data_IF_257339961317
#
_entry.id   IF_257339961317
#
_cell.length_a   1.000
_cell.length_b   1.000
_cell.length_c   1.000
_cell.angle_alpha   90.00
_cell.angle_beta   90.00
_cell.angle_gamma   90.00
#
_symmetry.space_group_name_H-M   'P 1'
#
loop_
_entity.id
_entity.type
_entity.pdbx_description
1 polymer ?
#
# COMPACT_ATOMS: atom_id res chain seq x y z
N UNK A 1 -43.16 -24.56 50.61
CA UNK A 1 -41.92 -24.18 51.09
C UNK A 1 -41.32 -23.91 49.44
N UNK A 2 -40.32 -22.58 49.41
CA UNK A 2 -39.26 -22.15 48.95
C UNK A 2 -39.17 -22.79 47.36
N UNK A 3 -38.56 -21.37 46.91
CA UNK A 3 -38.29 -20.67 45.53
C UNK A 3 -37.07 -21.90 44.79
N UNK A 4 -36.71 -21.89 43.97
CA UNK A 4 -35.49 -21.76 43.18
C UNK A 4 -35.91 -21.68 41.13
N UNK A 5 -35.33 -21.09 40.63
CA UNK A 5 -34.98 -20.84 39.19
C UNK A 5 -34.31 -21.49 38.30
N UNK A 6 -34.13 -21.83 36.87
CA UNK A 6 -33.06 -21.56 35.94
C UNK A 6 -33.59 -21.39 34.73
N UNK A 7 -33.03 -20.69 33.99
CA UNK A 7 -33.76 -20.27 32.44
C UNK A 7 -32.77 -21.25 31.26
N UNK A 8 -33.27 -21.45 30.77
CA UNK A 8 -32.63 -21.68 29.12
C UNK A 8 -33.25 -21.95 27.68
N UNK A 9 -32.81 -19.87 27.46
CA UNK A 9 -33.59 -20.13 26.40
C UNK A 9 -32.67 -20.34 24.70
N UNK A 10 -33.33 -20.65 23.86
CA UNK A 10 -32.62 -20.58 22.98
C UNK A 10 -33.42 -21.21 21.36
N UNK A 11 -34.10 -19.81 21.33
CA UNK A 11 -34.87 -19.56 19.91
C UNK A 11 -33.99 -19.07 18.81
N UNK A 12 -34.25 -20.09 17.85
CA UNK A 12 -33.42 -19.71 16.40
C UNK A 12 -33.86 -18.53 16.10
N UNK A 13 -33.39 -17.65 15.40
CA UNK A 13 -33.62 -16.45 14.16
C UNK A 13 -33.04 -16.09 13.07
N UNK A 14 -34.10 -16.71 12.21
CA UNK A 14 -33.79 -16.59 10.53
C UNK A 14 -32.93 -15.35 10.07
N UNK A 15 -32.33 -14.87 9.71
CA UNK A 15 -31.42 -13.82 8.93
C UNK A 15 -32.37 -13.99 7.73
N UNK A 16 -33.34 -12.63 7.85
CA UNK A 16 -33.73 -12.38 6.62
C UNK A 16 -32.80 -11.63 5.50
N UNK A 17 -32.23 -11.26 4.45
CA UNK A 17 -31.52 -10.52 3.77
C UNK A 17 -32.48 -9.19 3.50
N UNK A 18 -31.68 -8.40 4.19
CA UNK A 18 -31.66 -7.17 3.50
C UNK A 18 -30.98 -6.29 3.25
N UNK A 19 -31.10 -5.92 1.57
CA UNK A 19 -30.47 -4.84 0.64
C UNK A 19 -30.62 -3.48 1.68
N UNK A 20 -29.49 -3.69 2.43
CA UNK A 20 -29.40 -2.58 3.33
C UNK A 20 -28.27 -1.51 2.97
N UNK A 21 -28.85 -0.11 2.33
CA UNK A 21 -28.10 1.05 1.85
C UNK A 21 -27.43 1.34 2.92
N UNK A 22 -26.12 1.48 3.74
CA UNK A 22 -25.79 2.28 4.51
C UNK A 22 -25.84 3.37 4.83
N UNK A 23 -27.13 4.01 5.43
CA UNK A 23 -27.30 5.37 5.40
C UNK A 23 -26.58 5.78 6.92
N UNK A 24 -25.54 6.75 6.13
CA UNK A 24 -25.23 8.10 7.19
C UNK A 24 -26.01 8.27 8.56
N UNK A 25 -25.11 8.04 9.20
CA UNK A 25 -24.84 8.51 10.62
C UNK A 25 -23.64 9.08 10.76
N UNK A 26 -23.64 10.48 10.52
CA UNK A 26 -22.37 11.32 10.24
C UNK A 26 -21.72 11.27 11.40
N UNK A 27 -20.79 10.20 11.48
CA UNK A 27 -18.91 10.57 12.27
C UNK A 27 -18.27 12.00 11.85
N UNK A 28 -18.82 12.96 11.80
CA UNK A 28 -18.21 14.39 11.64
C UNK A 28 -16.86 14.42 11.88
N UNK A 29 -15.99 13.37 12.70
CA UNK A 29 -14.72 13.56 13.27
C UNK A 29 -14.03 11.66 13.02
N UNK A 30 -14.61 11.84 12.26
CA UNK A 30 -13.74 10.29 11.97
C UNK A 30 -12.39 10.34 11.02
N UNK A 31 -11.25 9.56 10.49
CA UNK A 31 -10.39 9.90 10.03
C UNK A 31 -10.90 9.72 8.44
N UNK A 32 -12.08 8.84 8.08
CA UNK A 32 -12.51 8.76 6.71
C UNK A 32 -12.99 9.94 6.04
N UNK A 33 -13.72 10.71 7.18
CA UNK A 33 -13.99 12.09 6.62
C UNK A 33 -13.56 13.10 6.24
N UNK A 34 -12.12 13.06 6.20
CA UNK A 34 -10.96 13.86 5.88
C UNK A 34 -10.72 13.43 4.53
N UNK A 35 -10.68 12.16 4.03
CA UNK A 35 -10.33 11.03 2.94
C UNK A 35 -11.96 11.81 1.92
N UNK A 36 -12.70 11.88 1.91
CA UNK A 36 -14.51 12.37 1.53
C UNK A 36 -14.35 13.38 1.60
N UNK A 37 -13.65 13.99 2.32
CA UNK A 37 -13.83 15.93 1.99
C UNK A 37 -12.96 16.03 0.90
N UNK A 38 -11.67 15.59 0.56
CA UNK A 38 -10.59 15.81 0.10
C UNK A 38 -11.67 15.24 -1.89
N UNK A 39 -11.98 13.82 -2.04
CA UNK A 39 -12.91 14.29 -2.96
C UNK A 39 -13.93 14.28 -3.59
N UNK A 40 -14.86 15.04 -2.34
CA UNK A 40 -15.81 15.66 -2.95
C UNK A 40 -15.66 17.46 -3.14
N UNK A 41 -14.01 17.95 -2.41
CA UNK A 41 -13.46 18.92 -3.04
C UNK A 41 -13.31 18.89 -4.25
N UNK A 42 -12.58 17.28 -4.77
CA UNK A 42 -11.95 17.98 -5.85
C UNK A 42 -12.72 17.34 -7.03
N UNK A 43 -13.98 16.34 -6.90
CA UNK A 43 -15.54 16.57 -7.94
C UNK A 43 -15.93 18.10 -8.00
N UNK A 44 -15.99 18.80 -7.28
CA UNK A 44 -16.54 20.41 -7.16
C UNK A 44 -16.14 21.03 -7.91
N UNK A 45 -14.53 21.16 -8.06
CA UNK A 45 -13.60 22.19 -8.34
C UNK A 45 -13.63 22.01 -9.64
N UNK A 46 -13.58 23.16 -10.25
CA UNK A 46 -13.69 23.24 -11.92
C UNK A 46 -12.31 22.88 -12.54
N UNK A 47 -11.08 23.06 -11.86
CA UNK A 47 -10.02 23.17 -12.47
C UNK A 47 -9.10 22.11 -11.44
N UNK A 48 -7.91 22.00 -11.56
CA UNK A 48 -6.72 21.42 -10.57
C UNK A 48 -6.09 22.73 -9.88
N UNK A 49 -5.86 23.93 -10.12
CA UNK A 49 -5.80 25.18 -9.40
C UNK A 49 -6.75 25.44 -8.47
N UNK A 50 -8.30 25.64 -8.58
CA UNK A 50 -9.30 25.99 -8.22
C UNK A 50 -9.10 24.46 -6.41
N UNK A 51 -8.89 23.38 -7.25
CA UNK A 51 -8.69 22.18 -6.16
C UNK A 51 -7.33 22.49 -5.54
N UNK A 52 -6.26 22.80 -5.88
CA UNK A 52 -4.92 22.78 -5.15
C UNK A 52 -5.19 24.01 -4.08
N UNK A 53 -5.94 25.05 -4.17
CA UNK A 53 -6.30 26.08 -2.96
C UNK A 53 -7.53 25.57 -1.82
N UNK A 54 -7.95 24.32 -2.33
CA UNK A 54 -8.40 23.98 -1.40
C UNK A 54 -8.05 22.73 -0.82
N UNK A 55 -6.72 22.42 -1.11
CA UNK A 55 -6.06 21.05 -0.70
C UNK A 55 -5.13 21.78 1.17
N UNK A 56 -4.82 23.08 0.53
CA UNK A 56 -3.72 23.85 1.62
C UNK A 56 -5.24 24.33 2.93
N UNK A 57 -6.71 23.58 2.70
CA UNK A 57 -6.95 23.54 3.92
C UNK A 57 -7.97 22.68 4.66
N UNK A 58 -7.61 21.29 3.56
CA UNK A 58 -7.58 20.17 3.97
C UNK A 58 -6.70 19.46 4.44
N UNK A 59 -5.38 19.82 4.09
CA UNK A 59 -3.97 19.29 4.87
C UNK A 59 -3.52 19.43 6.30
N UNK A 60 -2.89 18.74 6.67
CA UNK A 60 -2.38 18.83 7.93
C UNK A 60 -1.28 19.73 7.99
N UNK A 61 -0.99 20.67 9.04
CA UNK A 61 -0.14 21.72 9.21
C UNK A 61 1.71 21.27 8.51
N UNK A 62 1.95 20.00 9.04
CA UNK A 62 3.12 19.53 8.67
C UNK A 62 3.34 18.74 7.18
N UNK A 63 1.81 18.53 6.54
CA UNK A 63 1.79 17.65 5.38
C UNK A 63 2.53 18.61 3.91
N UNK A 64 3.39 17.64 3.16
CA UNK A 64 3.84 18.04 1.96
C UNK A 64 3.13 18.54 0.86
N UNK A 65 1.83 18.11 1.24
CA UNK A 65 0.28 18.56 -0.02
C UNK A 65 0.00 19.88 -0.15
N UNK A 66 0.43 20.61 0.79
CA UNK A 66 0.16 22.51 1.02
C UNK A 66 0.99 23.01 0.49
N UNK A 67 2.13 22.37 0.03
CA UNK A 67 3.10 22.95 -0.69
C UNK A 67 3.04 22.49 -2.39
N UNK A 68 2.71 21.49 -2.32
CA UNK A 68 2.97 20.98 -3.29
C UNK A 68 1.86 21.24 -4.70
N UNK A 69 0.36 21.63 -3.42
CA UNK A 69 -1.09 23.08 -3.76
C UNK A 69 -0.52 24.37 -4.41
N UNK A 70 0.84 24.25 -3.79
CA UNK A 70 0.84 26.04 -4.19
C UNK A 70 2.07 25.83 -4.88
N UNK A 71 2.52 25.00 -5.23
CA UNK A 71 3.67 25.05 -6.40
C UNK A 71 3.49 24.39 -7.39
N UNK A 72 3.17 23.34 -7.29
CA UNK A 72 2.61 22.15 -8.75
C UNK A 72 0.66 22.38 -8.63
N UNK A 73 -0.04 22.89 -8.89
CA UNK A 73 -1.12 22.55 -8.77
C UNK A 73 -1.95 21.70 -9.86
N UNK A 74 -0.84 21.59 -10.95
CA UNK A 74 -1.47 20.40 -12.00
C UNK A 74 -1.35 18.78 -11.60
N UNK A 75 -0.33 18.78 -10.47
CA UNK A 75 -0.41 17.68 -9.66
C UNK A 75 -1.74 17.28 -9.88
N UNK A 76 -2.84 17.68 -9.30
CA UNK A 76 -4.00 17.23 -8.93
C UNK A 76 -4.94 16.91 -10.42
N UNK A 77 -4.47 17.09 -11.48
CA UNK A 77 -5.53 17.47 -12.60
C UNK A 77 -6.34 16.04 -12.42
N UNK A 78 -5.60 14.72 -12.48
CA UNK A 78 -5.87 13.44 -12.04
C UNK A 78 -7.21 13.08 -11.49
N UNK A 79 -7.00 13.88 -9.74
CA UNK A 79 -7.81 13.88 -8.83
C UNK A 79 -9.17 14.91 -9.35
N UNK A 80 -9.00 15.44 -9.89
CA UNK A 80 -10.40 16.23 -10.12
C UNK A 80 -11.67 15.17 -10.98
N UNK A 81 -10.80 13.82 -11.98
CA UNK A 81 -11.64 13.20 -12.36
C UNK A 81 -12.03 11.85 -11.79
N UNK A 82 -11.78 11.83 -10.40
CA UNK A 82 -11.77 10.86 -10.06
C UNK A 82 -12.84 10.50 -8.89
N UNK A 83 -13.58 9.81 -8.78
CA UNK A 83 -14.62 9.00 -7.83
C UNK A 83 -14.61 8.20 -6.75
N UNK A 84 -15.10 8.53 -5.41
CA UNK A 84 -14.43 8.07 -4.26
C UNK A 84 -15.50 6.78 -4.49
N UNK A 85 -15.77 5.63 -4.20
CA UNK A 85 -16.37 4.49 -4.41
C UNK A 85 -16.77 4.24 -2.53
N UNK A 86 -15.22 3.96 -1.59
CA UNK A 86 -15.50 3.89 -0.42
C UNK A 86 -14.55 3.98 0.39
N UNK A 87 -14.79 4.69 1.39
CA UNK A 87 -13.50 5.09 2.61
C UNK A 87 -13.52 4.05 3.44
N UNK A 88 -12.53 3.81 4.22
CA UNK A 88 -12.72 2.79 5.27
C UNK A 88 -11.23 2.69 5.91
N UNK A 89 -11.69 3.14 7.29
CA UNK A 89 -9.94 2.77 8.17
C UNK A 89 -9.68 1.37 8.31
N UNK A 90 -8.44 1.25 8.22
CA UNK A 90 -7.52 0.33 7.98
C UNK A 90 -6.60 0.36 8.72
N UNK A 91 -6.01 1.21 9.72
CA UNK A 91 -5.13 1.28 10.56
C UNK A 91 -4.64 2.88 11.61
N UNK A 92 -4.93 2.55 12.58
CA UNK A 92 -5.36 3.64 13.81
C UNK A 92 -3.64 3.61 14.31
N UNK A 93 -3.08 4.69 15.04
CA UNK A 93 -1.87 4.96 15.97
C UNK A 93 -1.05 4.14 14.81
N UNK A 94 -0.43 4.47 13.98
CA UNK A 94 0.94 4.17 13.46
C UNK A 94 1.86 4.56 13.57
N UNK A 95 3.16 4.11 13.73
CA UNK A 95 4.38 4.61 14.45
C UNK A 95 4.94 5.28 13.37
N UNK A 96 5.81 6.45 14.36
CA UNK A 96 7.01 7.30 13.76
C UNK A 96 8.01 6.58 12.35
N UNK A 97 8.11 5.41 12.73
CA UNK A 97 9.19 4.62 11.87
C UNK A 97 8.01 4.03 11.16
N UNK A 98 6.95 3.54 11.16
CA UNK A 98 6.06 2.98 9.99
C UNK A 98 5.51 4.61 9.24
N UNK A 99 5.45 5.81 9.55
CA UNK A 99 5.31 6.91 9.20
C UNK A 99 6.39 7.27 7.69
N UNK A 100 7.67 7.63 8.82
CA UNK A 100 9.07 7.10 7.71
C UNK A 100 8.01 6.59 6.39
N UNK A 101 8.73 5.34 7.04
CA UNK A 101 8.10 4.52 5.56
C UNK A 101 7.15 4.42 4.70
N UNK A 102 6.12 5.72 4.96
CA UNK A 102 5.28 5.37 3.68
C UNK A 102 5.66 6.20 2.95
N UNK A 103 6.78 7.03 2.62
CA UNK A 103 7.52 7.76 1.42
C UNK A 103 8.69 8.37 1.68
N UNK A 104 9.93 8.03 1.35
CA UNK A 104 11.20 8.93 1.20
C UNK A 104 10.79 10.22 0.92
N UNK A 105 10.10 10.51 0.36
CA UNK A 105 9.59 12.16 -0.14
C UNK A 105 9.34 12.38 1.27
N UNK A 106 8.11 11.59 1.64
CA UNK A 106 7.15 12.29 3.25
C UNK A 106 8.49 12.67 4.41
N UNK A 107 9.32 11.04 4.47
CA UNK A 107 9.79 11.45 5.30
C UNK A 107 11.52 12.53 5.12
N UNK A 108 11.82 12.80 3.81
CA UNK A 108 12.38 13.73 3.62
C UNK A 108 12.27 15.20 4.03
N UNK A 109 10.66 15.20 3.87
CA UNK A 109 10.11 16.35 3.89
C UNK A 109 9.64 16.81 5.09
N UNK A 110 9.84 15.80 6.32
CA UNK A 110 9.64 16.22 7.85
C UNK A 110 10.94 16.10 8.01
N UNK A 111 11.31 16.61 9.38
CA UNK A 111 11.92 16.95 10.71
C UNK A 111 11.56 15.84 11.77
N UNK A 112 11.92 15.08 12.58
CA UNK A 112 11.71 14.10 13.46
C UNK A 112 10.98 14.55 14.65
N UNK A 113 10.67 15.95 15.49
CA UNK A 113 9.80 16.88 15.93
C UNK A 113 8.34 16.63 15.44
N UNK A 114 8.17 16.58 13.61
CA UNK A 114 6.66 16.89 12.71
C UNK A 114 6.39 15.37 12.35
N UNK A 115 7.30 14.50 12.38
CA UNK A 115 6.84 13.54 12.27
C UNK A 115 6.30 12.76 13.78
N UNK A 116 6.92 12.91 15.18
CA UNK A 116 6.68 12.25 16.52
C UNK A 116 4.66 13.03 16.91
N UNK A 117 4.63 14.48 15.98
CA UNK A 117 3.74 15.19 16.43
C UNK A 117 2.24 14.41 15.02
N UNK A 118 3.00 14.02 14.11
CA UNK A 118 1.84 13.16 13.22
C UNK A 118 1.75 11.98 13.53
N UNK A 119 2.89 11.27 14.77
CA UNK A 119 2.70 10.04 15.05
C UNK A 119 1.57 10.12 16.31
N UNK A 120 1.49 10.78 17.14
CA UNK A 120 0.66 10.91 18.18
C UNK A 120 -0.84 10.78 18.36
N UNK A 121 -1.53 11.61 17.34
CA UNK A 121 -2.89 10.85 16.53
C UNK A 121 -3.14 10.17 15.66
N UNK A 122 -3.10 9.66 15.04
CA UNK A 122 -3.07 9.23 13.41
C UNK A 122 -3.98 7.92 12.94
N UNK A 123 -4.76 7.96 11.39
CA UNK A 123 -4.99 6.55 10.85
C UNK A 123 -4.57 6.52 9.71
N UNK A 124 -4.80 5.27 9.12
CA UNK A 124 -4.49 4.89 7.78
C UNK A 124 -6.03 4.81 7.16
N UNK A 125 -6.19 5.47 5.87
CA UNK A 125 -7.66 5.19 5.91
C UNK A 125 -7.55 4.96 4.27
N UNK A 126 -7.67 3.60 3.57
CA UNK A 126 -8.28 2.77 2.21
C UNK A 126 -9.36 3.38 1.85
N UNK A 127 -9.31 3.63 0.29
CA UNK A 127 -10.15 4.88 -0.64
C UNK A 127 -10.04 3.56 -1.64
N UNK A 128 -10.96 3.27 -2.34
CA UNK A 128 -11.24 2.96 -3.44
C UNK A 128 -11.80 3.51 -4.27
N UNK A 129 -10.84 3.98 -5.42
CA UNK A 129 -10.77 5.33 -6.58
C UNK A 129 -11.48 4.73 -8.00
N UNK A 130 -12.28 5.07 -8.43
CA UNK A 130 -12.73 5.09 -10.27
C UNK A 130 -12.19 5.87 -11.00
N UNK A 131 -11.03 5.78 -11.66
CA UNK A 131 -10.21 7.26 -12.37
C UNK A 131 -11.34 7.44 -13.82
N UNK A 132 -10.76 8.18 -14.25
CA UNK A 132 -11.54 9.17 -15.14
C UNK A 132 -11.84 7.99 -16.33
N UNK A 133 -11.11 7.33 -16.56
CA UNK A 133 -11.03 6.48 -17.58
C UNK A 133 -12.10 4.95 -16.99
N UNK A 134 -12.35 4.91 -16.08
CA UNK A 134 -13.42 4.14 -15.20
C UNK A 134 -12.47 2.79 -14.80
N UNK A 135 -11.49 2.61 -14.47
CA UNK A 135 -10.44 1.56 -13.50
C UNK A 135 -10.58 1.80 -12.42
N UNK A 136 -10.64 1.00 -11.98
CA UNK A 136 -10.95 1.27 -10.26
C UNK A 136 -9.47 0.92 -9.54
N UNK A 137 -9.01 1.31 -8.58
CA UNK A 137 -7.97 1.00 -7.46
C UNK A 137 -8.01 1.77 -6.41
N UNK A 138 -6.85 0.90 -5.28
CA UNK A 138 -7.11 1.59 -3.71
C UNK A 138 -6.24 2.04 -3.99
N UNK A 139 -6.33 3.32 -2.90
CA UNK A 139 -5.39 4.51 -2.91
C UNK A 139 -5.70 4.24 -1.36
N UNK A 140 -4.28 4.53 0.10
CA UNK A 140 -4.18 4.41 1.15
C UNK A 140 -4.00 6.18 1.40
N UNK A 141 -4.42 6.58 2.73
CA UNK A 141 -4.19 7.91 2.85
C UNK A 141 -4.09 7.89 4.48
N UNK A 142 -2.26 8.46 4.83
CA UNK A 142 -2.00 8.78 6.45
C UNK A 142 -3.03 10.17 6.05
N UNK A 143 -4.13 9.92 7.65
CA UNK A 143 -4.17 11.42 8.18
C UNK A 143 -3.93 11.31 9.44
N UNK A 144 -4.03 12.74 9.97
CA UNK A 144 -3.71 12.86 11.36
C UNK A 144 -4.73 14.01 11.90
N UNK A 145 -4.88 14.48 13.45
CA UNK A 145 -5.78 15.24 14.19
C UNK A 145 -4.86 16.58 13.99
N UNK A 146 -5.23 17.36 13.92
CA UNK A 146 -4.39 19.14 14.02
C UNK A 146 -6.17 19.87 14.32
N UNK A 147 -5.52 19.99 16.22
CA UNK A 147 -6.92 20.96 16.97
C UNK A 147 -7.77 19.65 17.03
N UNK A 148 -7.89 18.89 17.30
CA UNK A 148 -9.00 17.85 17.03
C UNK A 148 -9.73 17.83 15.78
N UNK A 149 -9.09 18.13 14.97
CA UNK A 149 -9.92 18.04 13.67
C UNK A 149 -8.66 17.05 12.96
N UNK A 150 -8.90 16.04 12.04
CA UNK A 150 -8.31 15.26 11.31
C UNK A 150 -8.31 15.90 9.77
N UNK A 151 -7.22 15.68 9.28
CA UNK A 151 -6.45 16.43 8.30
C UNK A 151 -5.72 14.92 7.46
N UNK A 152 -5.79 16.19 5.91
CA UNK A 152 -4.82 15.33 5.17
C UNK A 152 -3.19 15.05 5.68
N UNK A 153 -2.34 14.04 5.57
CA UNK A 153 -0.92 14.08 5.39
C UNK A 153 -0.58 13.65 4.28
N UNK A 154 -0.60 12.26 3.90
CA UNK A 154 -0.08 12.24 2.91
C UNK A 154 -0.49 10.82 2.04
N UNK A 155 -0.95 10.55 0.56
CA UNK A 155 -1.27 9.43 -0.53
C UNK A 155 -0.16 8.73 -0.15
N UNK A 156 -0.18 7.49 0.25
CA UNK A 156 0.76 6.36 0.13
C UNK A 156 0.11 5.48 0.80
N UNK A 157 0.91 4.05 0.74
CA UNK A 157 0.92 3.09 1.21
C UNK A 157 2.42 3.08 2.10
N UNK A 158 3.19 2.63 3.01
CA UNK A 158 4.25 2.61 3.34
C UNK A 158 5.15 2.23 1.92
N UNK A 159 5.78 2.56 1.52
CA UNK A 159 7.18 2.26 1.10
C UNK A 159 7.83 1.18 1.62
N UNK A 160 7.11 -0.37 1.80
CA UNK A 160 7.55 -1.23 2.57
C UNK A 160 7.61 -2.31 1.51
N UNK A 161 7.72 -3.04 2.34
CA UNK A 161 8.32 -5.06 1.12
C UNK A 161 6.73 -5.17 0.15
N UNK A 162 5.75 -4.65 0.57
CA UNK A 162 5.17 -5.03 -0.40
C UNK A 162 4.72 -4.38 -1.67
N UNK A 163 5.24 -3.31 -1.46
CA UNK A 163 5.25 -2.03 -2.74
C UNK A 163 6.31 -2.73 -4.20
N UNK A 164 7.56 -2.93 -3.42
CA UNK A 164 8.29 -3.42 -4.67
C UNK A 164 8.16 -4.57 -5.13
N UNK A 165 6.88 -5.59 -4.66
CA UNK A 165 6.36 -6.79 -4.99
C UNK A 165 4.98 -6.46 -5.79
N UNK A 166 3.83 -5.60 -5.25
CA UNK A 166 3.21 -4.62 -6.15
C UNK A 166 3.67 -4.10 -7.78
N UNK A 167 4.84 -3.39 -7.36
CA UNK A 167 5.66 -2.74 -8.69
C UNK A 167 5.55 -3.85 -9.69
N UNK A 168 6.44 -4.69 -9.48
CA UNK A 168 6.52 -6.28 -10.20
C UNK A 168 5.29 -6.67 -10.79
N UNK A 169 4.08 -6.82 -10.10
CA UNK A 169 3.36 -7.52 -10.95
C UNK A 169 2.50 -6.42 -11.53
N UNK A 170 2.29 -4.96 -11.04
CA UNK A 170 1.87 -4.41 -12.11
C UNK A 170 2.78 -4.11 -13.27
N UNK A 171 4.06 -3.86 -12.77
CA UNK A 171 4.80 -4.13 -14.46
C UNK A 171 4.90 -5.19 -15.60
N UNK A 172 4.40 -6.13 -14.99
CA UNK A 172 4.78 -7.56 -15.38
C UNK A 172 3.14 -7.46 -16.02
N UNK A 173 1.95 -7.20 -16.05
CA UNK A 173 0.72 -6.99 -16.58
C UNK A 173 0.45 -5.66 -17.89
N UNK A 174 1.37 -4.33 -17.29
CA UNK A 174 1.50 -3.48 -18.57
C UNK A 174 2.66 -3.78 -19.86
N UNK A 175 3.54 -4.81 -19.58
CA UNK A 175 4.40 -5.14 -20.26
C UNK A 175 4.02 -5.52 -21.43
N UNK A 176 4.79 -5.15 -22.53
CA UNK A 176 4.40 -5.44 -24.13
C UNK A 176 4.78 -6.76 -24.52
N UNK A 177 6.15 -6.94 -23.57
CA UNK A 177 7.18 -8.38 -24.25
C UNK A 177 7.94 -8.78 -23.07
N UNK A 178 8.22 -10.27 -22.69
CA UNK A 178 8.99 -10.96 -22.02
C UNK A 178 10.47 -9.91 -21.54
N UNK A 179 10.80 -9.16 -23.01
CA UNK A 179 12.28 -8.33 -23.08
C UNK A 179 12.01 -7.46 -22.48
N UNK A 180 11.02 -6.75 -22.40
CA UNK A 180 10.81 -5.22 -22.00
C UNK A 180 10.36 -5.61 -20.62
N UNK A 181 9.60 -6.58 -19.88
CA UNK A 181 8.97 -6.67 -18.29
C UNK A 181 10.69 -7.27 -18.12
N UNK A 182 11.59 -8.42 -18.90
CA UNK A 182 12.56 -8.72 -18.01
C UNK A 182 13.41 -7.53 -17.69
N UNK A 183 13.66 -6.35 -18.83
CA UNK A 183 14.22 -5.13 -18.02
C UNK A 183 13.67 -4.15 -16.88
N UNK A 184 12.32 -4.46 -16.70
CA UNK A 184 11.52 -3.67 -15.35
C UNK A 184 12.09 -5.03 -14.42
N UNK A 185 12.01 -6.18 -14.84
CA UNK A 185 13.06 -6.67 -13.37
C UNK A 185 14.36 -6.35 -12.94
N UNK A 186 15.38 -6.42 -13.69
CA UNK A 186 16.86 -5.83 -13.66
C UNK A 186 17.00 -4.42 -12.68
N UNK A 187 15.94 -4.01 -13.40
CA UNK A 187 15.63 -2.33 -12.46
C UNK A 187 14.95 -2.46 -11.04
N UNK A 188 14.22 -3.27 -11.07
CA UNK A 188 13.51 -3.80 -9.60
C UNK A 188 14.20 -4.46 -8.70
N UNK A 189 15.29 -5.62 -9.00
CA UNK A 189 15.76 -6.36 -8.70
C UNK A 189 17.66 -5.95 -7.88
N UNK A 190 17.55 -6.47 -6.31
CA UNK A 190 18.46 -6.03 -5.69
C UNK A 190 19.67 -6.32 -6.18
N UNK A 191 21.00 -5.84 -6.19
CA UNK A 191 22.38 -6.04 -6.91
C UNK A 191 22.65 -7.25 -6.14
N UNK A 192 22.39 -7.75 -5.37
CA UNK A 192 23.08 -8.89 -4.78
C UNK A 192 22.22 -10.43 -5.39
N UNK A 193 20.83 -9.44 -5.92
CA UNK A 193 19.61 -10.62 -6.20
C UNK A 193 20.66 -10.95 -7.80
N UNK A 194 20.08 -12.81 -7.93
CA UNK A 194 20.71 -12.90 -9.28
C UNK A 194 19.45 -12.92 -10.43
N UNK A 195 18.29 -12.15 -10.07
CA UNK A 195 17.12 -11.87 -10.89
C UNK A 195 17.48 -10.89 -11.73
N UNK A 196 18.32 -9.78 -11.59
CA UNK A 196 19.10 -9.01 -12.46
C UNK A 196 19.74 -9.65 -13.52
N UNK A 197 20.32 -10.89 -13.18
CA UNK A 197 21.22 -11.67 -14.47
C UNK A 197 20.05 -12.67 -14.83
N UNK A 198 19.07 -13.37 -13.99
CA UNK A 198 18.64 -14.23 -14.83
C UNK A 198 17.47 -13.17 -15.81
N UNK A 199 17.06 -12.16 -15.46
CA UNK A 199 16.58 -11.60 -16.59
C UNK A 199 17.23 -11.13 -17.44
N UNK A 200 18.19 -10.48 -17.63
CA UNK A 200 19.15 -10.50 -19.25
C UNK A 200 19.38 -11.73 -20.01
N UNK A 201 19.78 -12.81 -18.76
CA UNK A 201 19.95 -14.16 -19.73
C UNK A 201 18.79 -15.42 -20.31
N UNK A 202 17.82 -14.91 -19.59
CA UNK A 202 16.57 -15.71 -19.68
C UNK A 202 15.14 -14.76 -19.68
N UNK A 203 15.26 -13.60 -20.79
CA UNK A 203 13.80 -13.58 -20.22
C UNK A 203 12.57 -14.18 -20.32
N UNK A 204 12.28 -14.82 -21.00
CA UNK A 204 11.45 -16.00 -21.45
C UNK A 204 10.92 -16.85 -20.06
N UNK A 205 11.88 -16.64 -18.94
CA UNK A 205 11.31 -17.17 -17.91
C UNK A 205 9.98 -16.49 -16.88
N UNK A 206 10.04 -15.06 -17.45
CA UNK A 206 8.69 -13.74 -16.53
C UNK A 206 7.64 -14.10 -17.83
N UNK A 207 7.37 -14.92 -18.87
CA UNK A 207 6.38 -14.77 -19.46
C UNK A 207 5.40 -15.19 -18.36
N UNK A 208 5.31 -16.34 -17.39
CA UNK A 208 3.99 -16.38 -16.94
C UNK A 208 3.43 -15.36 -15.82
N UNK A 209 4.68 -14.60 -15.57
CA UNK A 209 4.24 -13.45 -14.86
C UNK A 209 3.50 -12.50 -15.08
N UNK A 210 3.47 -12.48 -16.60
CA UNK A 210 2.57 -11.40 -17.59
C UNK A 210 1.10 -11.58 -17.56
N UNK A 211 0.81 -12.39 -16.92
CA UNK A 211 -0.71 -13.89 -17.17
C UNK A 211 -0.95 -13.61 -16.04
N UNK A 212 -0.35 -13.17 -14.90
CA UNK A 212 -0.39 -13.17 -13.56
C UNK A 212 -1.59 -11.88 -13.11
N UNK A 213 -2.08 -12.04 -12.27
CA UNK A 213 -3.18 -10.72 -11.60
C UNK A 213 -2.67 -11.20 -10.27
N UNK A 214 -2.82 -9.93 -9.58
CA UNK A 214 -2.38 -9.78 -7.66
C UNK A 214 -3.44 -10.06 -7.58
N UNK A 215 -3.78 -10.79 -6.83
CA UNK A 215 -5.09 -10.44 -5.60
C UNK A 215 -4.64 -9.95 -4.04
N UNK A 216 -3.90 -10.59 -3.56
CA UNK A 216 -3.56 -10.04 -2.42
C UNK A 216 -2.09 -10.10 -1.92
N UNK A 217 -1.33 -9.18 -1.31
CA UNK A 217 -0.25 -9.67 -0.49
C UNK A 217 -0.23 -8.95 0.65
N UNK A 218 0.84 -9.68 1.38
CA UNK A 218 1.39 -9.56 2.97
C UNK A 218 2.60 -9.59 3.43
N UNK A 219 2.71 -8.83 4.28
CA UNK A 219 4.47 -9.14 5.05
C UNK A 219 4.09 -10.13 6.13
N UNK A 220 4.95 -11.85 5.36
CA UNK A 220 4.77 -12.43 6.80
C UNK A 220 5.53 -12.99 7.17
N UNK A 221 7.22 -12.16 7.24
CA UNK A 221 7.78 -12.24 8.15
C UNK A 221 8.66 -11.13 7.87
N UNK A 222 9.37 -10.39 8.75
CA UNK A 222 10.31 -9.24 8.61
C UNK A 222 11.86 -9.65 9.40
N UNK A 223 13.18 -9.10 9.06
CA UNK A 223 13.90 -9.33 9.64
C UNK A 223 14.78 -10.59 10.02
N UNK A 224 14.53 -11.71 8.43
CA UNK A 224 14.83 -12.80 8.52
C UNK A 224 16.25 -12.60 8.52
N UNK A 225 16.62 -13.89 9.50
CA UNK A 225 17.97 -14.30 9.42
C UNK A 225 18.40 -14.87 8.18
N UNK A 226 20.54 -15.37 8.22
CA UNK A 226 20.82 -15.51 6.90
C UNK A 226 20.40 -16.94 7.07
N UNK A 227 20.19 -17.75 7.98
CA UNK A 227 19.59 -19.49 7.49
C UNK A 227 18.03 -19.02 7.15
N UNK A 228 16.96 -18.51 7.25
CA UNK A 228 16.06 -18.45 6.34
C UNK A 228 16.61 -17.41 5.51
N UNK A 229 16.33 -16.40 4.59
CA UNK A 229 17.13 -16.11 3.76
C UNK A 229 18.05 -17.07 3.01
N UNK A 230 19.06 -17.87 2.95
CA UNK A 230 19.01 -19.34 2.35
C UNK A 230 17.90 -20.54 1.89
N UNK A 231 17.41 -20.61 2.50
CA UNK A 231 16.06 -21.43 3.28
C UNK A 231 15.17 -21.16 2.32
N UNK A 232 15.00 -20.02 1.15
CA UNK A 232 13.55 -19.05 0.51
C UNK A 232 13.74 -20.05 -0.35
N UNK A 233 14.76 -20.43 -1.13
CA UNK A 233 14.93 -21.55 -2.36
C UNK A 233 16.33 -22.22 -2.18
N UNK A 234 16.29 -23.40 -2.54
CA UNK A 234 17.56 -24.36 -2.77
C UNK A 234 18.75 -23.84 -3.76
N UNK A 235 17.86 -22.83 -4.82
CA UNK A 235 18.49 -22.03 -6.31
C UNK A 235 19.41 -21.08 -5.35
N UNK A 236 18.57 -20.05 -5.10
CA UNK A 236 19.20 -18.94 -4.15
C UNK A 236 20.41 -18.94 -3.21
N UNK A 237 19.82 -20.37 -2.36
CA UNK A 237 21.07 -20.47 -1.01
C UNK A 237 22.20 -21.55 -1.72
N UNK A 238 22.07 -22.02 -3.23
CA UNK A 238 22.92 -22.73 -3.90
C UNK A 238 24.03 -21.28 -4.36
N UNK A 239 23.05 -20.58 -4.76
CA UNK A 239 24.02 -19.20 -6.01
C UNK A 239 24.95 -17.95 -5.00
N UNK A 240 24.13 -17.86 -4.06
CA UNK A 240 24.49 -16.85 -2.84
C UNK A 240 25.93 -16.65 -2.18
N UNK A 241 26.64 -15.84 -1.81
CA UNK A 241 27.85 -15.95 -0.91
C UNK A 241 27.58 -15.74 0.12
N UNK A 242 28.29 -15.35 0.88
CA UNK A 242 28.31 -15.11 2.48
C UNK A 242 27.44 -13.48 2.29
N UNK A 243 28.42 -12.66 1.56
CA UNK A 243 29.04 -11.43 1.32
C UNK A 243 27.04 -11.01 0.94
N UNK A 244 26.34 -11.60 -0.28
CA UNK A 244 25.43 -11.45 -0.95
C UNK A 244 24.25 -11.96 0.49
N UNK A 245 24.28 -12.70 0.86
CA UNK A 245 23.46 -13.19 2.19
C UNK A 245 23.65 -11.93 3.29
N UNK A 246 24.94 -11.54 3.63
CA UNK A 246 24.95 -10.14 4.62
C UNK A 246 24.15 -9.32 4.16
N UNK A 247 24.49 -8.98 2.55
CA UNK A 247 23.68 -7.11 2.23
C UNK A 247 22.22 -7.62 2.29
N UNK A 248 21.88 -8.75 1.86
CA UNK A 248 20.30 -8.95 1.79
C UNK A 248 19.87 -9.05 3.41
N UNK A 249 20.84 -9.76 4.20
CA UNK A 249 19.97 -9.81 6.10
C UNK A 249 20.21 -8.46 6.37
N UNK A 250 20.47 -7.89 6.31
CA UNK A 250 20.83 -6.34 6.81
C UNK A 250 19.39 -5.74 7.17
N UNK A 251 18.13 -5.77 6.28
CA UNK A 251 17.17 -5.06 6.64
C UNK A 251 16.32 -6.16 5.11
N UNK A 252 15.26 -6.98 5.54
CA UNK A 252 14.81 -7.67 4.54
C UNK A 252 13.17 -8.17 5.23
N UNK A 253 12.05 -8.69 4.69
CA UNK A 253 10.86 -9.14 4.69
C UNK A 253 11.03 -10.20 3.61
N UNK A 254 9.96 -11.42 4.15
CA UNK A 254 8.86 -12.27 3.14
C UNK A 254 7.62 -11.71 2.91
N UNK A 255 7.53 -11.76 1.52
CA UNK A 255 6.14 -11.27 1.41
C UNK A 255 5.73 -12.54 0.46
N UNK A 256 4.36 -12.53 1.29
CA UNK A 256 3.32 -13.49 0.67
C UNK A 256 2.39 -13.29 -0.49
N UNK A 257 2.17 -13.63 -1.35
CA UNK A 257 1.53 -13.07 -2.49
C UNK A 257 0.54 -14.03 -3.04
N UNK A 258 -0.44 -14.13 -3.08
CA UNK A 258 -2.08 -14.71 -3.69
C UNK A 258 -1.90 -13.68 -5.29
N UNK A 259 -2.19 -14.81 -6.40
CA UNK A 259 -1.83 -14.69 -7.50
C UNK A 259 -3.00 -15.29 -8.35
N UNK A 260 -3.72 -15.10 -9.64
CA UNK A 260 -4.16 -15.66 -9.85
C UNK A 260 -4.00 -15.80 -11.76
N UNK A 261 -4.51 -16.69 -12.39
CA UNK A 261 -3.59 -17.38 -13.31
C UNK A 261 -4.83 -17.04 -14.35
N UNK A 262 -4.35 -16.76 -15.90
CA UNK A 262 -5.24 -16.35 -16.70
C UNK A 262 -7.05 -17.61 -16.51
N UNK A 263 -7.08 -19.09 -16.10
CA UNK A 263 -7.65 -19.76 -16.00
C UNK A 263 -8.42 -19.44 -14.82
N UNK A 264 -8.04 -18.46 -14.26
CA UNK A 264 -8.75 -18.32 -12.59
C UNK A 264 -8.09 -19.19 -11.73
N UNK A 265 -7.18 -19.81 -11.58
CA UNK A 265 -6.77 -20.55 -10.55
C UNK A 265 -5.74 -19.67 -9.72
N UNK A 266 -5.96 -19.81 -8.43
CA UNK A 266 -5.49 -19.16 -7.13
C UNK A 266 -4.18 -19.90 -6.89
N UNK A 267 -2.88 -19.27 -6.83
CA UNK A 267 -1.86 -19.85 -5.73
C UNK A 267 -1.01 -18.85 -5.09
N UNK A 268 -0.33 -19.34 -3.89
CA UNK A 268 0.40 -18.49 -2.85
C UNK A 268 2.19 -18.48 -3.48
N UNK A 269 2.56 -17.56 -3.12
CA UNK A 269 3.97 -17.43 -3.82
C UNK A 269 4.29 -16.59 -2.58
N UNK A 270 6.21 -17.08 -2.22
CA UNK A 270 6.68 -16.13 -0.78
C UNK A 270 7.61 -15.22 -1.85
N UNK A 271 7.71 -13.63 -2.16
CA UNK A 271 8.93 -13.29 -2.52
C UNK A 271 9.92 -12.46 -0.93
N UNK A 272 11.00 -13.06 -1.18
CA UNK A 272 12.45 -12.75 -0.67
C UNK A 272 12.57 -10.95 -1.23
N UNK A 273 12.68 -9.75 -0.08
CA UNK A 273 12.73 -8.78 -0.44
C UNK A 273 13.67 -7.92 0.18
N UNK A 274 14.89 -7.08 0.09
CA UNK A 274 15.52 -6.76 1.18
C UNK A 274 15.76 -4.83 0.91
N UNK A 275 16.14 -3.92 1.50
CA UNK A 275 16.48 -2.69 0.88
C UNK A 275 18.40 -2.10 0.16
N UNK A 276 18.15 -2.39 -0.52
CA UNK A 276 19.42 -1.39 -0.94
C UNK A 276 18.83 0.01 -1.10
N UNK A 277 19.99 0.98 -0.30
CA UNK A 277 19.84 2.27 -0.43
C UNK A 277 18.79 3.19 -0.11
N UNK A 278 17.90 2.21 1.01
CA UNK A 278 17.16 2.50 1.80
C UNK A 278 15.70 2.39 0.87
N UNK A 279 15.98 2.01 -0.41
CA UNK A 279 14.62 1.38 -1.00
C UNK A 279 14.11 -0.31 -1.45
N UNK A 280 13.48 -0.64 -1.12
CA UNK A 280 12.68 -2.11 -1.40
C UNK A 280 12.84 -2.41 -2.62
N UNK A 281 13.80 -3.79 -2.96
CA UNK A 281 14.18 -4.10 -3.98
C UNK A 281 13.67 -5.75 -4.16
N UNK A 282 13.44 -6.54 -4.87
CA UNK A 282 13.71 -8.07 -4.95
C UNK A 282 15.01 -9.04 -5.05
N UNK A 283 14.48 -9.83 -4.14
CA UNK A 283 15.87 -10.73 -4.06
C UNK A 283 15.60 -11.78 -4.90
N UNK A 284 14.60 -12.94 -4.37
CA UNK A 284 14.14 -13.96 -5.30
C UNK A 284 12.50 -14.74 -4.87
N UNK A 285 11.91 -15.39 -5.96
CA UNK A 285 10.59 -16.00 -5.47
C UNK A 285 10.95 -17.26 -5.21
#
# INVERSE_FOLDING_TARGET
MERRSFLSAGGAAVLALAAGRSSTAGDAGSPATAVEAYYRRASASEDAEAFAADVTALAHPFSPLSRIAEDVPMAFDAVIRQELSDPAVVGEDISADEIRSISGFLAASLTDEEIESIAAENAVVSATVIGGDGGEFERRWLVATDDDEWRLVWPGEPEGPVTVVREYYRRAGAAESAAAFAADVEALAHPASPLGEVAADVPGLFDGAREQELVAAEVVARDVDAERVRAVSDFFGGAADDETVEAVAAENAIVSVTVAADDGDEFELEWLVATDDGEWRLVWL
#
